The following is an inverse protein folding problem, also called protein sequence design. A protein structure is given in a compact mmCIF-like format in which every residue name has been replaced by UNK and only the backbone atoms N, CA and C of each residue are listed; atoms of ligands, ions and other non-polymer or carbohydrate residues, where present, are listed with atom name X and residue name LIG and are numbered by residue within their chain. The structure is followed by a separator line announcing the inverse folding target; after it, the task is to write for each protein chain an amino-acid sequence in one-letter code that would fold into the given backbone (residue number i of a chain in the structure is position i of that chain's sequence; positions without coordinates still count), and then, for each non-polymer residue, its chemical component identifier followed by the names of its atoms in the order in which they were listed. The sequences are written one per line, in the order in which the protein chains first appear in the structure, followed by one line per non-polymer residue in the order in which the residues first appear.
data_IF_737278417586
#
_entry.id   IF_737278417586
#
_cell.length_a   1.000
_cell.length_b   1.000
_cell.length_c   1.000
_cell.angle_alpha   90.00
_cell.angle_beta   90.00
_cell.angle_gamma   90.00
#
_symmetry.space_group_name_H-M   'P 1'
#
loop_
_entity.id
_entity.type
_entity.pdbx_description
1 polymer ?
#
# COMPACT_ATOMS: atom_id res chain seq x y z
N UNK A 1 -2.09 -12.41 6.58
CA UNK A 1 -1.92 -12.21 7.85
C UNK A 1 -1.47 -11.25 8.62
N UNK A 2 -0.26 -10.72 8.39
CA UNK A 2 -0.41 -9.64 9.68
C UNK A 2 -1.28 -8.45 9.17
N UNK A 3 -1.44 -7.80 7.51
CA UNK A 3 -2.48 -6.84 7.57
C UNK A 3 -4.08 -7.20 7.54
N UNK A 4 -4.28 -8.03 8.07
CA UNK A 4 -5.61 -8.38 8.55
C UNK A 4 -5.52 -7.97 10.18
N UNK A 5 -4.82 -8.71 10.45
CA UNK A 5 -4.40 -8.61 11.97
C UNK A 5 -4.51 -6.87 12.66
N UNK A 6 -3.81 -6.20 11.71
CA UNK A 6 -3.84 -4.52 11.78
C UNK A 6 -5.30 -4.15 11.81
N UNK A 7 -5.41 -4.52 10.76
CA UNK A 7 -6.99 -4.28 10.42
C UNK A 7 -8.19 -4.01 11.89
N UNK A 8 -7.73 -5.50 12.10
CA UNK A 8 -8.65 -5.50 13.38
C UNK A 8 -8.02 -4.69 14.57
N UNK A 9 -7.00 -4.62 15.18
CA UNK A 9 -6.38 -3.77 16.27
C UNK A 9 -6.94 -2.75 16.07
N UNK A 10 -7.08 -2.05 14.74
CA UNK A 10 -6.99 -0.82 13.90
C UNK A 10 -8.36 -0.29 14.27
N UNK A 11 -9.71 -1.04 14.23
CA UNK A 11 -10.81 -1.05 13.74
C UNK A 11 -11.48 -0.70 12.58
N UNK A 12 -10.10 -1.04 11.53
CA UNK A 12 -10.61 -0.12 10.29
C UNK A 12 -10.89 -1.01 9.45
N UNK A 13 -12.31 -0.41 8.54
CA UNK A 13 -12.91 -1.61 7.68
C UNK A 13 -12.18 -0.85 6.34
N UNK A 14 -11.49 -1.27 5.60
CA UNK A 14 -11.07 -1.61 3.88
C UNK A 14 -11.43 -2.87 3.40
N UNK A 15 -12.22 -2.67 2.52
CA UNK A 15 -12.63 -3.41 1.76
C UNK A 15 -11.33 -4.40 1.01
N UNK A 16 -11.79 -5.81 0.94
CA UNK A 16 -10.31 -6.91 1.12
C UNK A 16 -9.84 -6.97 -0.24
N UNK A 17 -10.74 -6.20 -1.73
CA UNK A 17 -9.91 -6.37 -2.90
C UNK A 17 -8.74 -5.22 -2.98
N UNK A 18 -9.13 -4.09 -1.96
CA UNK A 18 -7.95 -3.13 -1.52
C UNK A 18 -7.00 -3.66 -0.68
N UNK A 19 -7.14 -4.51 -0.10
CA UNK A 19 -6.08 -5.41 1.12
C UNK A 19 -5.14 -5.84 -0.33
N UNK A 20 -5.71 -6.60 -0.98
CA UNK A 20 -5.32 -7.60 -1.87
C UNK A 20 -4.53 -6.69 -2.83
N UNK A 21 -4.62 -5.85 -3.50
CA UNK A 21 -4.24 -4.58 -4.36
C UNK A 21 -2.66 -4.48 -3.37
N UNK A 22 -2.47 -3.91 -2.96
CA UNK A 22 -1.24 -3.24 -1.75
C UNK A 22 -0.83 -4.31 -1.50
N UNK A 23 -0.97 -5.53 -1.19
CA UNK A 23 0.22 -6.76 -1.00
C UNK A 23 0.17 -7.31 -2.01
N UNK A 24 -0.22 -6.70 -3.08
CA UNK A 24 0.64 -7.54 -4.66
C UNK A 24 1.45 -6.49 -5.27
N UNK A 25 1.33 -5.39 -4.92
CA UNK A 25 1.94 -4.33 -5.53
C UNK A 25 3.25 -3.72 -4.38
N UNK A 26 3.25 -3.87 -3.35
CA UNK A 26 4.29 -3.60 -2.03
C UNK A 26 4.41 -5.05 -1.49
N UNK A 27 5.54 -5.43 -1.95
CA UNK A 27 6.29 -6.91 -1.59
C UNK A 27 7.60 -6.91 -1.05
N UNK A 28 8.87 -5.79 -1.33
CA UNK A 28 9.85 -5.50 -1.12
C UNK A 28 10.08 -5.28 0.58
N UNK A 29 8.79 -4.77 1.58
CA UNK A 29 9.47 -4.28 2.41
C UNK A 29 7.81 -4.16 3.37
N UNK A 30 7.94 -4.73 4.22
CA UNK A 30 6.55 -4.90 5.27
C UNK A 30 6.40 -3.61 6.11
N UNK A 31 7.21 -2.81 6.46
CA UNK A 31 7.72 -1.24 6.82
C UNK A 31 6.75 -0.52 6.06
N UNK A 32 6.80 -0.68 4.70
CA UNK A 32 6.15 0.21 3.49
C UNK A 32 4.23 -0.32 3.50
N UNK A 33 4.30 -1.28 3.23
CA UNK A 33 2.91 -2.14 3.15
C UNK A 33 2.42 -1.57 4.48
N UNK A 34 2.86 -1.53 5.75
CA UNK A 34 1.89 -0.79 7.15
C UNK A 34 2.02 0.62 6.85
N UNK A 35 2.77 1.11 6.30
CA UNK A 35 2.71 2.80 5.94
C UNK A 35 1.62 3.16 5.35
N UNK A 36 1.06 2.25 3.97
CA UNK A 36 -0.04 2.32 3.01
C UNK A 36 -1.22 2.33 3.45
N UNK A 37 -0.95 1.27 4.36
CA UNK A 37 -2.29 0.63 5.64
C UNK A 37 -2.51 1.80 5.97
N UNK A 38 -1.75 2.30 7.22
CA UNK A 38 -2.03 3.50 7.71
C UNK A 38 -2.44 4.37 6.82
N UNK A 39 -2.05 5.29 6.20
CA UNK A 39 -2.63 6.26 5.13
C UNK A 39 -4.07 5.31 4.11
N UNK A 40 -4.04 4.85 4.16
CA UNK A 40 -5.91 4.60 3.91
C UNK A 40 -6.59 4.54 4.41
N UNK A 41 -6.31 4.02 6.09
CA UNK A 41 -7.13 3.68 7.29
C UNK A 41 -7.27 5.21 7.51
N UNK A 42 -6.53 6.02 7.74
CA UNK A 42 -6.16 7.26 8.10
C UNK A 42 -7.21 8.45 7.17
N UNK A 43 -7.13 8.17 5.57
CA UNK A 43 -8.35 8.57 5.07
C UNK A 43 -9.91 8.15 4.94
N UNK A 44 -9.39 6.81 5.14
CA UNK A 44 -11.38 6.29 5.63
C UNK A 44 -11.78 6.92 6.81
N UNK A 45 -11.04 6.93 7.72
CA UNK A 45 -11.41 7.71 9.39
C UNK A 45 -11.57 9.31 9.22
N UNK A 46 -11.18 9.91 8.15
CA UNK A 46 -11.31 11.55 7.82
C UNK A 46 -12.51 11.54 6.90
N UNK A 47 -13.24 10.43 6.79
CA UNK A 47 -14.57 10.44 5.57
C UNK A 47 -14.33 11.00 4.74
N UNK A 48 -13.47 11.28 4.09
CA UNK A 48 -13.11 12.02 3.09
C UNK A 48 -13.71 11.32 0.90
N UNK A 49 -14.05 10.75 1.34
CA UNK A 49 -15.40 10.08 0.26
C UNK A 49 -15.31 8.39 0.50
N UNK A 50 -15.53 8.11 -0.95
CA UNK A 50 -15.32 6.57 -1.07
C UNK A 50 -14.20 6.08 -1.61
N UNK A 51 -13.52 4.82 -0.53
CA UNK A 51 -12.56 3.79 -0.95
C UNK A 51 -12.71 3.49 -2.21
N UNK A 52 -12.27 4.18 -3.75
CA UNK A 52 -11.82 3.44 -4.49
C UNK A 52 -10.95 2.64 -4.43
N UNK A 53 -10.43 1.89 -5.76
CA UNK A 53 -8.85 1.52 -6.18
C UNK A 53 -8.20 2.69 -6.73
N UNK A 54 -8.95 3.38 -7.58
CA UNK A 54 -8.14 4.69 -8.20
C UNK A 54 -7.89 5.72 -7.28
N UNK A 55 -8.50 6.06 -6.28
CA UNK A 55 -8.36 6.52 -5.04
C UNK A 55 -7.06 6.18 -4.00
N UNK A 56 -6.97 4.83 -3.97
CA UNK A 56 -5.98 4.56 -3.23
C UNK A 56 -4.79 4.36 -3.72
N UNK A 57 -4.70 4.24 -5.20
CA UNK A 57 -3.64 4.27 -6.22
C UNK A 57 -2.56 5.61 -6.52
N UNK A 58 -3.90 6.92 -6.45
CA UNK A 58 -3.29 8.22 -6.36
C UNK A 58 -2.55 8.35 -4.41
N UNK A 59 -3.35 7.85 -3.41
CA UNK A 59 -2.85 8.04 -2.47
C UNK A 59 -1.77 7.11 -1.89
N UNK A 60 -1.22 6.23 -2.97
CA UNK A 60 -0.12 5.53 -2.32
C UNK A 60 1.16 6.06 -3.41
N UNK A 61 1.24 6.76 -4.54
CA UNK A 61 1.43 6.93 -5.53
C UNK A 61 3.00 7.07 -5.60
N UNK A 62 3.12 7.90 -4.11
CA UNK A 62 4.80 7.67 -3.59
C UNK A 62 5.52 6.77 -3.54
N UNK A 63 4.60 5.98 -2.74
CA UNK A 63 5.22 4.65 -1.88
C UNK A 63 5.27 3.50 -3.53
N UNK A 64 4.11 3.75 -4.34
CA UNK A 64 4.63 2.63 -5.41
C UNK A 64 5.73 3.13 -6.00
N UNK A 65 5.65 4.52 -6.78
CA UNK A 65 6.92 4.75 -7.55
C UNK A 65 8.00 4.22 -6.36
N UNK A 66 8.35 4.10 -5.48
CA UNK A 66 9.24 4.05 -4.70
C UNK A 66 9.93 2.23 -4.79
N UNK A 67 9.11 1.79 -4.45
CA UNK A 67 8.95 0.28 -5.34
C UNK A 67 8.97 0.03 -6.28
N UNK A 68 8.70 0.69 -7.00
CA UNK A 68 8.84 0.21 -8.42
C UNK A 68 10.62 0.78 -8.85
N UNK A 69 11.17 2.07 -7.85
CA UNK A 69 12.48 1.90 -8.15
C UNK A 69 13.39 1.31 -7.64
N UNK A 70 13.04 0.78 -6.54
CA UNK A 70 13.64 -0.15 -5.81
C UNK A 70 13.51 -1.85 -6.58
N UNK A 71 12.91 -1.99 -7.38
CA UNK A 71 12.46 -2.96 -7.76
C UNK A 71 14.14 -2.95 -9.68
N UNK A 72 14.27 -1.48 -9.57
CA UNK A 72 15.01 -1.76 -10.82
C UNK A 72 17.10 -1.31 -10.81
N UNK A 73 17.03 -1.52 -9.25
CA UNK A 73 18.40 -1.15 -8.83
C UNK A 73 19.19 -2.25 -8.93
N UNK A 74 19.05 -3.58 -9.08
CA UNK A 74 19.89 -4.57 -9.15
C UNK A 74 20.57 -5.20 -10.73
N UNK A 75 19.40 -5.39 -11.71
CA UNK A 75 18.86 -6.06 -12.61
C UNK A 75 19.76 -4.58 -14.06
N UNK A 76 19.34 -3.57 -13.68
CA UNK A 76 19.61 -2.70 -14.66
C UNK A 76 21.63 -1.76 -14.43
N UNK A 77 22.38 -2.80 -13.37
CA UNK A 77 23.51 -1.90 -13.42
C UNK A 77 24.63 -3.13 -13.99
N UNK A 78 23.68 -4.19 -14.11
CA UNK A 78 24.68 -5.78 -15.46
C UNK A 78 24.80 -5.80 -16.40
N UNK A 79 25.09 -4.15 -17.42
CA UNK A 79 25.23 -4.16 -18.44
C UNK A 79 26.33 -3.11 -18.87
N UNK A 80 27.72 -3.55 -18.66
CA UNK A 80 28.37 -2.69 -19.73
C UNK A 80 29.13 -3.50 -19.11
#
# INVERSE_FOLDING_TARGET
AILRRKMEEWEVKIPEELVRFIAQRIRSNVRRLEGALVRIATFNSLGQGELSTDRVEDLLRDILREEAAAKVTIDAIQKT
#
